data_IF_571880554680
#
_entry.id   IF_571880554680
#
_cell.length_a   1.000
_cell.length_b   1.000
_cell.length_c   1.000
_cell.angle_alpha   90.00
_cell.angle_beta   90.00
_cell.angle_gamma   90.00
#
_symmetry.space_group_name_H-M   'P 1'
#
loop_
_entity.id
_entity.type
_entity.pdbx_description
1 polymer ?
#
# COMPACT_ATOMS: atom_id res chain seq x y z
N UNK A 1 -20.81 -20.79 4.24
CA UNK A 1 -19.79 -20.45 3.23
C UNK A 1 -20.98 -19.20 2.02
N UNK A 2 -21.96 -19.97 1.80
CA UNK A 2 -23.11 -19.04 0.73
C UNK A 2 -23.42 -17.80 1.91
N UNK A 3 -23.91 -18.15 3.20
CA UNK A 3 -24.43 -16.86 4.08
C UNK A 3 -22.98 -15.73 4.13
N UNK A 4 -22.11 -16.04 4.16
CA UNK A 4 -21.41 -15.08 3.85
C UNK A 4 -21.17 -14.41 3.21
N UNK A 5 -20.90 -14.78 1.88
CA UNK A 5 -20.93 -14.35 0.40
C UNK A 5 -22.41 -13.51 0.73
N UNK A 6 -23.27 -13.73 0.89
CA UNK A 6 -24.22 -12.98 0.60
C UNK A 6 -24.54 -11.75 1.32
N UNK A 7 -23.97 -11.52 2.79
CA UNK A 7 -24.04 -10.46 3.70
C UNK A 7 -22.92 -9.87 2.93
N UNK A 8 -21.59 -9.99 2.21
CA UNK A 8 -20.54 -9.53 1.84
C UNK A 8 -20.75 -8.92 -0.02
N UNK A 9 -22.20 -9.21 -0.48
CA UNK A 9 -22.77 -8.72 -1.62
C UNK A 9 -23.52 -7.97 -1.48
N UNK A 10 -24.19 -7.99 -0.14
CA UNK A 10 -25.02 -6.51 0.34
C UNK A 10 -24.02 -5.32 0.18
N UNK A 11 -23.07 -5.89 0.89
CA UNK A 11 -22.25 -4.37 1.92
C UNK A 11 -20.95 -4.20 0.55
N UNK A 12 -20.71 -4.74 -0.51
CA UNK A 12 -19.83 -4.44 -1.66
C UNK A 12 -19.96 -5.50 -2.85
N UNK A 13 -20.27 -5.43 -4.00
CA UNK A 13 -20.71 -6.32 -4.81
C UNK A 13 -19.43 -6.90 -5.44
N UNK A 14 -19.19 -8.14 -5.26
CA UNK A 14 -18.27 -8.87 -5.41
C UNK A 14 -17.50 -8.83 -7.03
N UNK A 15 -18.32 -8.30 -7.71
CA UNK A 15 -17.97 -7.84 -9.01
C UNK A 15 -17.10 -6.28 -9.22
N UNK A 16 -17.08 -5.56 -8.19
CA UNK A 16 -16.46 -4.18 -7.75
C UNK A 16 -15.67 -4.64 -8.15
N UNK A 17 -14.87 -5.30 -6.52
CA UNK A 17 -13.59 -6.24 -6.30
C UNK A 17 -13.14 -6.99 -7.15
N UNK A 18 -13.51 -7.30 -8.44
CA UNK A 18 -13.11 -8.16 -9.05
C UNK A 18 -12.80 -7.64 -9.99
N UNK A 19 -13.68 -6.09 -10.39
CA UNK A 19 -13.07 -5.05 -11.34
C UNK A 19 -11.71 -4.26 -11.15
N UNK A 20 -11.74 -4.12 -9.68
CA UNK A 20 -10.55 -3.71 -8.82
C UNK A 20 -9.24 -4.09 -9.10
N UNK A 21 -9.12 -5.91 -8.91
CA UNK A 21 -7.90 -6.47 -9.37
C UNK A 21 -7.91 -6.55 -10.47
N UNK A 22 -8.61 -6.73 -11.42
CA UNK A 22 -8.56 -6.78 -13.39
C UNK A 22 -7.80 -5.74 -13.06
N UNK A 23 -8.32 -4.20 -12.97
CA UNK A 23 -7.85 -3.05 -13.18
C UNK A 23 -6.39 -2.75 -12.75
N UNK A 24 -6.11 -2.94 -11.49
CA UNK A 24 -4.51 -3.20 -11.34
C UNK A 24 -3.79 -3.89 -11.72
N UNK A 25 -4.48 -5.00 -12.61
CA UNK A 25 -3.00 -6.00 -12.70
C UNK A 25 -2.84 -5.54 -14.93
N UNK A 26 -3.68 -4.79 -15.16
CA UNK A 26 -3.74 -4.51 -16.41
C UNK A 26 -2.65 -3.09 -16.15
N UNK A 27 -2.82 -2.15 -15.10
CA UNK A 27 -1.92 -1.10 -14.66
C UNK A 27 -0.33 -2.24 -14.77
N UNK A 28 -0.55 -2.72 -13.81
CA UNK A 28 0.66 -3.31 -13.35
C UNK A 28 1.42 -3.82 -14.79
N UNK A 29 0.71 -4.52 -15.73
CA UNK A 29 1.02 -4.94 -17.05
C UNK A 29 1.71 -4.28 -17.86
N UNK A 30 0.99 -3.18 -17.84
CA UNK A 30 1.34 -2.01 -18.82
C UNK A 30 2.76 -1.45 -18.17
N UNK A 31 2.51 -1.36 -16.81
CA UNK A 31 3.87 -0.55 -16.46
C UNK A 31 5.63 -1.52 -16.78
N UNK A 32 5.12 -2.85 -16.54
CA UNK A 32 6.49 -3.70 -16.53
C UNK A 32 6.61 -4.12 -18.09
N UNK A 33 5.31 -4.19 -19.39
CA UNK A 33 5.86 -4.32 -20.37
C UNK A 33 5.49 -3.00 -21.45
N UNK A 34 5.57 -2.30 -21.23
CA UNK A 34 6.14 -0.88 -21.90
C UNK A 34 6.86 0.30 -21.51
N UNK A 35 6.69 0.33 -19.83
CA UNK A 35 6.94 1.61 -19.30
C UNK A 35 9.19 1.07 -18.57
N UNK A 36 9.08 -0.04 -17.88
CA UNK A 36 10.07 -0.48 -16.95
C UNK A 36 11.37 -1.01 -18.03
N UNK A 37 11.92 0.04 -18.85
CA UNK A 37 13.31 -0.35 -19.38
C UNK A 37 14.36 -0.96 -18.21
N UNK A 38 14.76 -2.10 -18.42
CA UNK A 38 16.15 -2.29 -17.49
C UNK A 38 17.65 -2.24 -18.83
N UNK A 39 18.31 -1.53 -18.47
CA UNK A 39 19.76 -0.80 -18.57
C UNK A 39 20.59 -1.02 -17.34
N UNK A 40 21.74 -0.96 -17.97
CA UNK A 40 23.02 -0.76 -17.03
C UNK A 40 23.23 0.32 -17.24
N UNK A 41 24.04 1.17 -16.52
CA UNK A 41 25.05 2.27 -16.51
C UNK A 41 26.35 2.51 -15.51
N UNK A 42 27.34 2.30 -16.32
CA UNK A 42 28.62 2.26 -15.37
C UNK A 42 29.24 3.84 -15.78
N UNK A 43 29.53 4.49 -14.62
CA UNK A 43 29.86 5.68 -14.42
C UNK A 43 31.58 5.20 -13.64
N UNK A 44 31.88 6.44 -13.53
CA UNK A 44 33.37 6.88 -12.57
C UNK A 44 33.14 7.91 -11.70
N UNK A 45 32.98 7.74 -10.27
CA UNK A 45 32.66 8.39 -9.05
C UNK A 45 33.90 8.76 -8.59
N UNK A 46 34.49 10.50 -8.82
CA UNK A 46 35.83 10.74 -8.25
C UNK A 46 35.32 10.72 -6.59
N UNK A 47 35.82 10.16 -5.88
CA UNK A 47 35.26 10.06 -4.84
C UNK A 47 36.17 10.91 -3.86
N UNK A 48 37.73 11.02 -4.62
CA UNK A 48 38.73 11.99 -3.41
C UNK A 48 40.12 12.35 -4.74
N UNK A 49 40.25 13.48 -4.29
CA UNK A 49 41.38 14.08 -5.14
C UNK A 49 42.06 14.71 -4.28
N UNK A 50 43.36 14.35 -3.46
CA UNK A 50 43.74 15.03 -2.63
C UNK A 50 45.61 14.81 -2.96
N UNK A 51 46.16 15.58 -2.34
CA UNK A 51 47.77 15.74 -2.47
C UNK A 51 48.42 14.93 -1.46
N UNK A 52 48.94 14.59 -1.70
CA UNK A 52 49.67 13.80 -0.72
C UNK A 52 50.84 14.82 0.80
N UNK A 53 50.75 15.55 -0.20
CA UNK A 53 51.63 16.69 0.67
C UNK A 53 51.73 18.24 -0.17
N UNK A 54 51.01 18.96 0.47
CA UNK A 54 50.55 20.23 -0.01
C UNK A 54 51.55 20.77 0.46
N UNK A 55 53.13 21.01 -0.36
CA UNK A 55 54.02 21.72 -0.42
C UNK A 55 53.91 23.40 -0.82
N UNK A 56 53.08 24.15 -0.45
CA UNK A 56 52.82 25.12 -0.37
C UNK A 56 53.82 26.32 -0.20
N UNK A 57 54.62 25.67 1.08
CA UNK A 57 56.14 26.52 1.18
C UNK A 57 56.78 25.64 1.27
N UNK A 58 58.43 26.36 1.21
CA UNK A 58 59.41 25.62 1.20
C UNK A 58 59.79 25.52 3.05
N UNK A 59 59.00 24.39 3.78
CA UNK A 59 59.73 23.80 5.23
C UNK A 59 60.76 23.61 4.95
N UNK A 60 61.40 24.57 5.68
CA UNK A 60 63.21 24.70 5.71
C UNK A 60 63.37 23.28 6.22
N UNK A 61 64.41 22.91 5.20
CA UNK A 61 65.32 21.51 5.19
C UNK A 61 64.33 20.27 4.69
N UNK A 62 63.13 20.18 4.31
CA UNK A 62 62.24 19.02 3.95
C UNK A 62 62.50 18.83 2.51
N UNK A 63 63.06 17.81 1.95
CA UNK A 63 63.12 17.44 0.48
C UNK A 63 62.20 16.16 0.60
N UNK A 64 61.46 15.67 -0.86
CA UNK A 64 60.81 13.94 -0.94
C UNK A 64 61.06 14.02 -1.82
N UNK A 65 61.48 12.80 -2.19
CA UNK A 65 62.50 12.17 -3.08
C UNK A 65 61.47 11.33 -3.80
N UNK A 66 61.57 11.43 -5.08
CA UNK A 66 60.52 9.63 -5.69
C UNK A 66 61.83 9.30 -6.67
N UNK A 67 61.96 7.94 -6.70
CA UNK A 67 62.79 7.27 -7.09
C UNK A 67 64.10 8.10 -7.47
N UNK A 68 64.73 8.67 -6.34
CA UNK A 68 65.87 9.31 -6.05
C UNK A 68 66.02 10.60 -6.72
N UNK A 69 64.82 11.19 -7.56
CA UNK A 69 64.92 12.92 -7.84
C UNK A 69 63.44 13.62 -6.39
N UNK A 70 64.37 14.97 -6.63
CA UNK A 70 63.51 15.75 -5.69
C UNK A 70 62.13 16.36 -6.84
N UNK A 71 61.14 16.14 -5.87
CA UNK A 71 59.69 16.33 -6.46
C UNK A 71 60.02 18.60 -6.19
N UNK A 72 60.84 18.69 -4.93
CA UNK A 72 60.78 20.18 -4.94
C UNK A 72 61.31 20.38 -5.95
N UNK A 73 62.23 20.22 -6.21
CA UNK A 73 63.91 20.66 -7.68
C UNK A 73 62.99 20.68 -8.74
N UNK A 74 62.42 19.18 -9.29
CA UNK A 74 61.64 19.01 -10.33
C UNK A 74 60.11 20.23 -10.49
N UNK A 75 59.91 20.55 -9.72
CA UNK A 75 58.20 21.05 -9.60
C UNK A 75 57.27 20.74 -9.76
N UNK A 76 57.62 19.52 -9.18
CA UNK A 76 56.21 18.03 -9.01
C UNK A 76 55.50 17.47 -7.94
N UNK A 77 54.30 17.50 -7.46
CA UNK A 77 53.92 16.95 -7.18
C UNK A 77 53.15 15.49 -6.84
N UNK A 78 52.90 14.87 -5.72
CA UNK A 78 52.06 13.54 -5.50
C UNK A 78 50.69 13.66 -5.16
N UNK A 79 49.66 12.77 -6.00
CA UNK A 79 48.27 13.44 -4.95
C UNK A 79 47.54 11.77 -5.45
N UNK A 80 47.04 11.66 -4.31
CA UNK A 80 45.99 10.74 -4.51
C UNK A 80 44.63 10.53 -5.21
N UNK A 81 44.62 9.75 -6.23
CA UNK A 81 42.75 10.20 -6.98
C UNK A 81 42.75 8.68 -6.80
N UNK A 82 41.32 8.76 -5.65
CA UNK A 82 40.11 7.41 -5.46
C UNK A 82 38.95 8.30 -5.94
N UNK A 83 38.89 6.41 -7.15
CA UNK A 83 37.36 6.63 -7.65
C UNK A 83 36.63 5.48 -7.95
N UNK A 84 35.52 5.69 -7.68
CA UNK A 84 34.32 3.98 -7.89
C UNK A 84 34.19 3.89 -9.33
N UNK A 85 34.33 3.13 -9.44
CA UNK A 85 33.69 2.05 -10.98
C UNK A 85 32.19 1.93 -10.49
N UNK A 86 31.47 2.12 -10.56
CA UNK A 86 29.99 1.88 -10.35
C UNK A 86 29.09 1.31 -11.42
N UNK A 87 27.80 0.27 -11.53
CA UNK A 87 26.79 0.31 -12.22
C UNK A 87 25.69 0.71 -11.04
N UNK A 88 25.63 2.01 -11.60
CA UNK A 88 24.38 2.82 -11.31
C UNK A 88 23.00 2.44 -11.83
N UNK A 89 23.12 1.83 -13.11
CA UNK A 89 21.89 1.41 -13.51
C UNK A 89 20.73 0.10 -12.77
N UNK A 90 19.47 -0.49 -13.51
CA UNK A 90 18.75 -1.21 -12.82
C UNK A 90 18.92 -2.45 -13.17
N UNK A 91 20.10 -2.79 -14.52
CA UNK A 91 20.48 -3.74 -15.25
C UNK A 91 21.91 -4.51 -14.86
N UNK A 92 22.15 -5.41 -14.79
CA UNK A 92 23.72 -5.76 -14.60
C UNK A 92 24.14 -5.90 -15.91
N UNK A 93 25.61 -5.47 -16.11
CA UNK A 93 26.83 -5.26 -17.09
C UNK A 93 27.39 -6.72 -16.90
N UNK A 94 27.04 -7.20 -18.08
CA UNK A 94 27.66 -8.86 -18.34
C UNK A 94 29.31 -9.16 -19.63
N UNK A 95 29.87 -9.59 -18.70
CA UNK A 95 30.84 -9.71 -19.94
C UNK A 95 30.76 -9.52 -21.97
N UNK A 96 29.72 -9.82 -21.96
CA UNK A 96 29.59 -9.70 -23.17
C UNK A 96 28.89 -8.13 -23.57
N UNK A 97 28.61 -7.53 -22.80
CA UNK A 97 28.42 -6.15 -23.25
C UNK A 97 30.02 -5.07 -23.47
N UNK A 98 30.64 -5.55 -22.96
CA UNK A 98 32.03 -4.61 -23.30
C UNK A 98 32.34 -4.93 -24.45
N UNK A 99 32.72 -3.80 -25.49
CA UNK A 99 33.44 -3.95 -26.88
C UNK A 99 35.04 -4.31 -26.86
N UNK A 100 35.36 -5.39 -27.65
CA UNK A 100 36.46 -5.77 -27.45
C UNK A 100 37.74 -4.93 -28.60
N UNK A 101 36.57 -4.21 -29.23
CA UNK A 101 37.66 -2.69 -30.15
C UNK A 101 37.55 -1.50 -29.64
N UNK A 102 37.15 -1.16 -28.05
CA UNK A 102 36.70 -0.50 -27.24
C UNK A 102 36.81 -0.68 -26.21
N UNK A 103 38.09 -1.05 -25.48
CA UNK A 103 38.09 -1.26 -24.01
C UNK A 103 37.50 -0.27 -23.14
N UNK A 104 36.96 -0.21 -22.31
CA UNK A 104 36.47 0.22 -20.56
C UNK A 104 37.72 0.74 -20.52
N UNK A 105 37.88 1.95 -19.85
CA UNK A 105 39.36 2.32 -19.65
C UNK A 105 38.98 3.76 -18.90
N UNK A 106 40.20 4.37 -18.37
CA UNK A 106 41.02 5.49 -18.08
C UNK A 106 41.94 5.88 -18.79
N UNK A 107 41.70 7.44 -18.81
CA UNK A 107 42.99 7.98 -19.25
C UNK A 107 43.35 9.05 -18.10
N UNK A 108 44.26 9.18 -17.84
CA UNK A 108 44.76 10.08 -16.73
C UNK A 108 45.44 11.68 -17.37
N UNK A 109 44.88 12.48 -16.98
CA UNK A 109 44.99 13.83 -17.78
C UNK A 109 46.05 14.99 -16.97
N UNK A 110 46.53 15.53 -17.02
CA UNK A 110 47.60 16.75 -16.71
C UNK A 110 48.40 15.35 -15.00
N UNK A 111 49.04 14.61 -15.54
CA UNK A 111 50.19 14.04 -14.84
C UNK A 111 50.02 12.11 -15.41
N UNK A 112 50.97 11.51 -14.25
CA UNK A 112 51.22 10.20 -14.78
C UNK A 112 51.05 9.47 -13.38
N UNK A 113 50.96 8.00 -14.13
CA UNK A 113 51.22 7.22 -12.44
C UNK A 113 52.57 7.37 -11.89
N UNK A 114 52.46 7.09 -10.23
CA UNK A 114 53.59 7.26 -9.87
C UNK A 114 53.53 5.43 -9.73
N UNK A 115 52.66 4.96 -9.49
CA UNK A 115 52.26 3.39 -8.85
C UNK A 115 51.32 2.76 -10.06
N UNK A 116 51.35 1.59 -10.03
CA UNK A 116 49.71 0.73 -10.78
C UNK A 116 49.00 1.11 -9.87
N UNK A 117 47.85 1.17 -10.69
CA UNK A 117 46.16 1.39 -9.63
C UNK A 117 45.91 0.08 -8.85
N UNK A 118 45.64 0.08 -7.88
CA UNK A 118 45.02 -0.72 -7.04
C UNK A 118 43.92 -0.79 -6.34
N UNK A 119 42.96 -1.76 -6.54
CA UNK A 119 41.44 -1.51 -5.67
C UNK A 119 41.99 -1.42 -3.97
N UNK A 120 41.60 -0.64 -3.47
CA UNK A 120 41.33 -0.16 -1.90
C UNK A 120 40.05 -0.48 -1.40
N UNK A 121 38.69 -0.93 -2.06
CA UNK A 121 37.85 -1.12 -1.58
C UNK A 121 36.42 -1.65 -2.24
N UNK A 122 35.58 -2.49 -2.35
CA UNK A 122 34.64 -3.21 -3.25
C UNK A 122 33.45 -3.75 -2.48
N UNK A 123 32.33 -3.97 -3.01
CA UNK A 123 30.99 -4.48 -3.27
C UNK A 123 31.21 -5.56 -2.68
N UNK A 124 31.96 -6.21 -3.85
CA UNK A 124 31.67 -7.74 -3.64
C UNK A 124 33.16 -8.33 -3.54
N UNK A 125 34.09 -9.59 -3.09
CA UNK A 125 34.91 -10.33 -3.39
C UNK A 125 35.84 -10.82 -4.20
N UNK A 126 34.64 -10.76 -5.05
CA UNK A 126 34.75 -11.02 -6.90
C UNK A 126 35.81 -9.84 -7.18
N UNK A 127 35.36 -8.73 -7.67
CA UNK A 127 36.23 -7.59 -7.78
C UNK A 127 37.83 -7.64 -7.57
N UNK A 128 38.09 -8.26 -6.06
CA UNK A 128 39.36 -8.24 -5.81
C UNK A 128 40.24 -9.41 -6.59
N UNK A 129 39.76 -10.56 -6.83
CA UNK A 129 40.47 -11.53 -7.58
C UNK A 129 40.36 -11.60 -9.16
N UNK A 130 39.54 -10.56 -9.88
CA UNK A 130 39.57 -10.98 -11.01
C UNK A 130 39.60 -9.38 -11.76
N UNK A 131 39.65 -8.54 -10.79
CA UNK A 131 40.07 -6.94 -11.17
C UNK A 131 41.50 -6.65 -11.31
N UNK A 132 42.32 -7.11 -13.06
CA UNK A 132 43.52 -6.94 -12.78
C UNK A 132 43.26 -5.77 -14.08
N UNK A 133 44.64 -4.68 -13.99
CA UNK A 133 44.54 -3.23 -14.62
C UNK A 133 45.31 -3.49 -15.85
N UNK A 134 45.04 -3.35 -17.08
CA UNK A 134 46.07 -3.06 -17.88
C UNK A 134 46.71 -1.99 -18.02
N UNK A 135 47.94 -1.97 -19.02
CA UNK A 135 48.61 -0.32 -18.94
C UNK A 135 48.96 -0.45 -19.96
N UNK A 136 48.46 0.82 -21.20
CA UNK A 136 48.72 1.16 -22.55
C UNK A 136 50.16 2.03 -22.58
N UNK A 137 50.82 1.81 -23.62
CA UNK A 137 51.79 2.60 -24.09
C UNK A 137 51.33 4.12 -23.73
N UNK A 138 50.22 4.66 -24.40
CA UNK A 138 49.68 5.75 -24.48
C UNK A 138 49.45 6.50 -23.48
N UNK A 139 49.24 5.84 -21.98
CA UNK A 139 48.93 6.30 -20.71
C UNK A 139 47.03 5.77 -20.77
N UNK A 140 46.78 5.29 -21.44
CA UNK A 140 45.57 4.35 -21.07
C UNK A 140 45.50 3.42 -20.36
N UNK A 141 44.91 3.28 -19.38
CA UNK A 141 44.88 2.50 -18.17
C UNK A 141 43.37 1.58 -18.70
N UNK A 142 43.50 0.39 -19.46
CA UNK A 142 41.78 -0.64 -19.31
C UNK A 142 41.80 -1.28 -18.45
N UNK A 143 40.20 -1.38 -18.20
CA UNK A 143 39.60 -2.67 -17.21
C UNK A 143 39.47 -3.53 -17.63
N UNK A 144 39.37 -4.63 -16.74
CA UNK A 144 39.36 -5.57 -17.33
C UNK A 144 37.51 -6.41 -17.44
N UNK A 145 37.10 -6.89 -18.48
CA UNK A 145 35.70 -7.13 -18.69
C UNK A 145 35.33 -8.16 -17.16
N UNK A 146 34.38 -7.40 -16.23
CA UNK A 146 33.77 -8.25 -15.18
C UNK A 146 32.81 -7.99 -14.88
N UNK A 147 31.88 -8.95 -14.39
CA UNK A 147 30.32 -8.81 -14.04
C UNK A 147 30.31 -7.65 -13.43
N UNK A 148 29.27 -6.65 -13.53
CA UNK A 148 28.85 -5.55 -12.57
C UNK A 148 27.35 -5.64 -12.30
N UNK A 149 26.81 -5.84 -11.20
CA UNK A 149 25.57 -6.46 -10.77
C UNK A 149 24.82 -4.83 -10.54
N UNK A 150 23.74 -4.81 -10.92
CA UNK A 150 22.85 -3.22 -10.30
C UNK A 150 23.47 -2.91 -9.08
N UNK A 151 23.98 -1.54 -8.65
CA UNK A 151 24.35 -1.12 -7.31
C UNK A 151 25.88 -1.50 -7.28
N UNK A 152 26.43 -2.74 -7.52
CA UNK A 152 27.78 -2.88 -6.89
C UNK A 152 28.90 -2.01 -8.17
N UNK A 153 30.06 -2.36 -6.84
CA UNK A 153 30.94 -1.27 -7.62
C UNK A 153 31.89 -1.89 -6.87
N UNK A 154 33.41 -0.93 -7.42
CA UNK A 154 34.48 -1.33 -6.64
C UNK A 154 35.47 -0.08 -6.47
N UNK A 155 36.26 0.75 -5.73
CA UNK A 155 37.20 1.42 -5.93
C UNK A 155 38.54 1.75 -6.39
N UNK A 156 38.69 2.01 -6.92
CA UNK A 156 40.52 1.99 -7.54
C UNK A 156 40.86 3.64 -6.68
N UNK A 157 42.03 3.32 -6.35
CA UNK A 157 43.00 4.07 -6.19
C UNK A 157 44.59 4.08 -6.52
N UNK A 158 44.78 5.97 -7.29
CA UNK A 158 46.01 5.95 -7.69
C UNK A 158 46.94 6.70 -7.37
N UNK A 159 48.02 6.75 -7.85
CA UNK A 159 49.30 7.59 -7.18
C UNK A 159 49.44 8.11 -8.03
N UNK A 160 48.84 9.29 -8.13
CA UNK A 160 49.51 10.35 -9.54
C UNK A 160 50.81 10.79 -8.94
N UNK A 161 52.07 11.41 -10.14
CA UNK A 161 52.82 12.25 -10.37
C UNK A 161 52.48 13.58 -10.99
N UNK A 162 52.58 14.79 -11.06
CA UNK A 162 52.17 15.58 -11.63
C UNK A 162 52.21 17.23 -11.47
N UNK A 163 52.25 18.25 -12.35
CA UNK A 163 53.00 19.64 -12.04
C UNK A 163 52.25 19.90 -11.08
N UNK A 164 53.17 20.51 -10.07
CA UNK A 164 52.29 21.36 -8.83
C UNK A 164 51.70 22.19 -8.77
N UNK A 165 51.50 23.37 -10.14
CA UNK A 165 50.03 23.86 -10.54
C UNK A 165 49.18 23.14 -11.37
N UNK A 166 49.17 21.80 -12.03
CA UNK A 166 48.16 21.89 -12.07
C UNK A 166 47.53 20.31 -11.49
N UNK A 167 45.71 20.18 -11.80
CA UNK A 167 45.01 19.03 -11.37
C UNK A 167 44.88 18.23 -11.83
N UNK A 168 45.59 17.03 -11.51
CA UNK A 168 44.93 15.60 -12.06
C UNK A 168 43.63 14.99 -12.16
N UNK A 169 42.94 14.44 -13.31
CA UNK A 169 41.67 14.34 -13.52
C UNK A 169 41.57 13.35 -14.36
N UNK A 170 40.66 11.87 -14.55
CA UNK A 170 40.30 11.68 -15.40
C UNK A 170 39.09 11.67 -16.64
N UNK A 171 39.47 10.87 -17.76
CA UNK A 171 38.21 10.82 -18.37
C UNK A 171 38.21 9.04 -18.99
N UNK A 172 37.06 8.94 -18.73
CA UNK A 172 36.31 7.91 -19.20
C UNK A 172 36.96 7.54 -20.42
N UNK A 173 36.89 6.15 -21.29
CA UNK A 173 36.77 5.45 -22.39
C UNK A 173 36.18 4.35 -22.85
N UNK A 174 36.22 4.14 -23.75
CA UNK A 174 35.73 2.47 -24.28
C UNK A 174 33.95 2.45 -24.45
N UNK A 175 33.36 1.55 -24.71
CA UNK A 175 32.20 1.23 -24.98
C UNK A 175 31.79 0.10 -24.27
N UNK A 176 30.44 0.17 -23.48
CA UNK A 176 29.52 -0.97 -23.05
C UNK A 176 28.15 -0.42 -24.02
N UNK A 177 27.53 -1.80 -24.11
CA UNK A 177 26.24 -1.86 -24.67
C UNK A 177 25.53 -1.44 -23.74
N UNK A 178 24.22 -0.81 -24.55
CA UNK A 178 23.20 -0.23 -23.92
C UNK A 178 23.46 1.05 -22.66
N UNK A 179 24.76 1.37 -22.56
CA UNK A 179 25.22 2.46 -22.36
C UNK A 179 25.65 3.80 -23.01
N UNK A 180 25.04 4.54 -23.04
CA UNK A 180 25.38 5.80 -23.73
C UNK A 180 26.48 6.04 -23.43
N UNK A 181 26.75 6.81 -22.35
CA UNK A 181 28.30 7.29 -22.39
C UNK A 181 28.86 6.76 -20.46
N UNK A 182 30.07 6.43 -20.55
CA UNK A 182 30.67 6.35 -19.14
C UNK A 182 30.99 7.58 -18.56
N UNK A 183 30.01 7.96 -17.26
CA UNK A 183 30.20 9.32 -17.13
C UNK A 183 31.79 9.50 -15.62
N UNK A 184 32.05 10.42 -16.27
CA UNK A 184 32.75 10.75 -14.77
C UNK A 184 32.55 11.89 -13.71
N UNK A 185 31.87 11.63 -12.63
CA UNK A 185 31.16 12.43 -11.83
C UNK A 185 31.97 12.88 -10.52
N UNK A 186 31.76 13.78 -10.27
CA UNK A 186 32.77 14.23 -8.72
C UNK A 186 30.98 13.79 -7.85
N UNK A 187 32.02 13.70 -6.70
CA UNK A 187 31.35 12.58 -5.25
C UNK A 187 29.96 13.68 -5.09
N UNK A 188 29.83 14.79 -5.34
CA UNK A 188 28.58 16.05 -5.20
C UNK A 188 27.21 15.22 -6.18
N UNK A 189 28.27 15.61 -7.25
CA UNK A 189 27.49 15.07 -8.31
C UNK A 189 27.22 14.05 -8.62
N UNK A 190 27.28 13.17 -7.76
CA UNK A 190 26.93 11.18 -7.56
C UNK A 190 25.98 11.01 -6.68
N UNK A 191 25.96 12.30 -5.77
CA UNK A 191 24.82 12.31 -4.67
C UNK A 191 23.61 13.11 -5.14
N UNK A 192 23.49 13.84 -5.95
CA UNK A 192 22.71 13.81 -6.54
C UNK A 192 21.74 12.70 -7.23
N UNK A 193 21.89 11.60 -6.81
CA UNK A 193 20.85 11.08 -7.14
C UNK A 193 19.23 11.52 -7.08
N UNK A 194 19.07 11.66 -8.54
CA UNK A 194 18.14 12.27 -9.20
C UNK A 194 17.04 12.35 -8.58
N UNK A 195 16.70 13.46 -7.31
CA UNK A 195 15.44 13.57 -6.20
C UNK A 195 14.50 12.82 -6.97
N UNK A 196 13.57 11.72 -5.71
CA UNK A 196 12.67 10.64 -6.58
C UNK A 196 11.54 11.71 -7.40
N UNK A 197 11.72 13.39 -6.88
CA UNK A 197 10.65 14.10 -7.99
C UNK A 197 11.00 14.39 -9.77
N UNK A 198 12.72 14.18 -9.52
CA UNK A 198 13.33 14.68 -11.09
C UNK A 198 13.13 13.24 -11.36
N UNK A 199 13.56 12.07 -10.76
CA UNK A 199 13.05 10.77 -11.29
C UNK A 199 12.00 10.35 -12.07
N UNK A 200 10.85 11.35 -11.19
CA UNK A 200 9.44 10.22 -11.59
C UNK A 200 8.87 11.66 -13.08
N UNK A 201 9.58 12.49 -13.41
CA UNK A 201 8.85 13.88 -13.57
C UNK A 201 9.86 13.77 -14.83
N UNK A 202 11.41 13.57 -15.20
CA UNK A 202 11.91 13.41 -16.08
C UNK A 202 11.57 12.11 -16.91
N UNK A 203 11.56 11.93 -18.19
CA UNK A 203 11.31 11.34 -19.39
C UNK A 203 10.09 11.97 -20.42
N UNK A 204 9.91 10.98 -21.62
CA UNK A 204 8.99 11.61 -22.39
C UNK A 204 8.16 11.57 -21.99
N UNK A 205 7.39 13.33 -22.58
CA UNK A 205 5.60 13.14 -22.75
C UNK A 205 4.60 12.32 -22.80
N UNK A 206 4.91 11.17 -23.84
CA UNK A 206 4.60 9.91 -23.71
C UNK A 206 4.09 9.11 -22.62
N UNK A 207 5.40 8.91 -21.58
CA UNK A 207 5.89 8.55 -20.75
C UNK A 207 4.86 9.01 -19.45
N UNK A 208 5.08 10.70 -19.06
CA UNK A 208 4.28 11.28 -18.64
C UNK A 208 3.17 11.20 -18.75
N UNK A 209 2.44 10.88 -19.63
CA UNK A 209 0.47 10.51 -20.32
C UNK A 209 -0.12 9.56 -19.30
N UNK A 210 1.49 8.40 -20.07
CA UNK A 210 1.20 6.91 -19.58
C UNK A 210 0.94 7.13 -17.88
N UNK A 211 1.51 7.61 -17.16
CA UNK A 211 1.70 7.54 -15.35
C UNK A 211 0.68 8.59 -15.12
N UNK A 212 0.13 9.75 -15.67
CA UNK A 212 -0.84 10.58 -15.06
C UNK A 212 -1.89 9.53 -15.00
N UNK A 213 -1.89 8.77 -15.97
CA UNK A 213 -3.18 7.97 -16.69
C UNK A 213 -3.31 6.68 -15.03
N UNK A 214 -2.04 6.02 -15.20
CA UNK A 214 -1.89 5.46 -14.28
C UNK A 214 -2.06 5.68 -12.52
N UNK A 215 -1.50 7.01 -12.10
CA UNK A 215 -1.91 7.22 -11.06
C UNK A 215 -3.20 7.89 -10.90
N UNK A 216 -3.81 8.43 -11.96
CA UNK A 216 -5.32 8.51 -11.82
C UNK A 216 -5.97 7.37 -11.42
N UNK A 217 -5.90 6.45 -12.18
CA UNK A 217 -6.62 5.36 -12.02
C UNK A 217 -6.75 4.66 -10.24
N UNK A 218 -4.61 4.51 -9.66
CA UNK A 218 -4.80 4.43 -8.77
C UNK A 218 -5.60 4.79 -7.59
N UNK A 219 -5.61 6.48 -7.78
CA UNK A 219 -6.37 7.33 -7.08
C UNK A 219 -7.54 7.30 -7.10
N UNK A 220 -8.44 7.03 -8.21
CA UNK A 220 -9.86 6.47 -7.99
C UNK A 220 -10.30 5.28 -7.61
N UNK A 221 -9.53 4.03 -7.21
CA UNK A 221 -9.49 3.11 -6.98
C UNK A 221 -9.22 3.31 -5.30
N UNK A 222 -8.20 3.92 -4.85
CA UNK A 222 -8.21 3.96 -3.69
C UNK A 222 -9.01 5.36 -2.51
N UNK A 223 -10.00 5.99 -3.71
CA UNK A 223 -11.22 6.64 -3.30
C UNK A 223 -12.41 5.88 -2.89
N UNK A 224 -12.69 4.86 -3.90
CA UNK A 224 -13.95 3.81 -3.38
C UNK A 224 -13.10 2.87 -2.46
N UNK A 225 -12.03 2.85 -2.36
CA UNK A 225 -11.56 1.85 -1.22
C UNK A 225 -11.72 2.73 0.25
N UNK A 226 -11.57 3.90 0.13
CA UNK A 226 -12.03 4.88 1.37
C UNK A 226 -13.36 4.92 1.88
N UNK A 227 -14.23 5.16 0.17
CA UNK A 227 -15.46 5.32 0.76
C UNK A 227 -15.89 3.86 1.41
N UNK A 228 -15.92 2.46 0.92
CA UNK A 228 -16.07 1.62 2.03
C UNK A 228 -15.84 1.60 3.07
N UNK A 229 -14.62 1.71 3.41
CA UNK A 229 -14.23 1.73 4.78
C UNK A 229 -14.98 2.32 5.71
N UNK A 230 -15.39 3.36 5.21
CA UNK A 230 -16.44 4.40 6.29
C UNK A 230 -17.76 3.68 6.01
N UNK A 231 -18.23 3.38 4.76
CA UNK A 231 -19.71 2.44 4.91
C UNK A 231 -19.27 1.36 5.90
N UNK A 232 -18.37 0.59 6.11
CA UNK A 232 -18.07 -0.44 7.03
C UNK A 232 -18.14 -0.29 8.65
N UNK A 233 -17.25 1.02 8.80
CA UNK A 233 -17.18 1.71 9.81
C UNK A 233 -18.66 1.95 10.62
N UNK A 234 -19.28 2.70 9.62
CA UNK A 234 -20.82 3.37 10.08
C UNK A 234 -21.50 2.19 10.61
N UNK A 235 -21.53 0.91 9.64
CA UNK A 235 -22.41 -0.12 10.08
C UNK A 235 -22.00 -0.59 11.51
N UNK A 236 -20.82 -0.59 11.92
CA UNK A 236 -20.58 -1.18 13.20
C UNK A 236 -20.85 -0.12 14.02
N UNK A 237 -20.97 1.00 13.73
CA UNK A 237 -21.46 1.97 15.21
C UNK A 237 -22.56 2.12 15.11
N UNK A 238 -23.56 1.95 13.83
CA UNK A 238 -24.91 1.80 14.23
C UNK A 238 -25.18 0.56 14.99
N UNK A 239 -24.76 -0.62 14.94
CA UNK A 239 -24.97 -1.80 15.57
C UNK A 239 -24.15 -1.82 16.62
N UNK A 240 -23.22 -1.37 17.36
CA UNK A 240 -23.08 -0.66 18.60
C UNK A 240 -24.43 0.03 19.39
N UNK A 241 -24.85 1.37 18.66
CA UNK A 241 -25.80 1.65 19.32
C UNK A 241 -26.85 1.58 19.33
N UNK A 242 -27.72 -0.08 18.62
CA UNK A 242 -28.17 -0.12 18.96
C UNK A 242 -27.95 -1.43 19.84
N UNK A 243 -26.95 -1.62 20.35
CA UNK A 243 -26.75 -2.83 21.48
C UNK A 243 -26.86 -1.97 22.71
N UNK A 244 -26.52 -0.93 22.56
CA UNK A 244 -26.64 0.31 23.59
C UNK A 244 -27.93 0.43 24.09
N UNK A 245 -29.02 0.65 23.02
CA UNK A 245 -29.51 0.97 23.09
C UNK A 245 -30.91 -0.25 23.51
N UNK A 246 -31.08 -1.05 23.54
CA UNK A 246 -31.34 -2.64 23.78
C UNK A 246 -31.12 -2.87 25.34
N UNK A 247 -29.57 -2.27 25.76
CA UNK A 247 -29.26 -3.00 27.14
C UNK A 247 -30.02 -1.90 27.83
N UNK A 248 -29.49 -0.46 27.34
CA UNK A 248 -30.28 0.29 28.57
C UNK A 248 -31.79 0.13 28.47
N UNK A 249 -32.42 -0.66 27.77
CA UNK A 249 -34.35 -0.72 28.05
C UNK A 249 -33.89 -2.03 28.60
N UNK A 250 -33.08 -3.35 28.73
CA UNK A 250 -33.18 -4.15 29.14
C UNK A 250 -32.87 -3.90 30.78
N UNK A 251 -32.27 -3.05 31.15
CA UNK A 251 -31.62 -2.51 32.53
C UNK A 251 -32.82 -2.38 33.09
N UNK A 252 -33.83 -0.80 32.90
CA UNK A 252 -34.76 -0.48 32.97
C UNK A 252 -35.99 -1.60 33.42
N UNK A 253 -36.24 -2.04 32.82
CA UNK A 253 -37.21 -3.24 32.18
C UNK A 253 -37.38 -4.43 33.01
N UNK A 254 -36.18 -4.94 33.71
CA UNK A 254 -35.97 -6.47 34.23
C UNK A 254 -36.84 -7.46 34.77
N UNK A 255 -37.59 -6.78 34.97
CA UNK A 255 -38.72 -7.88 35.85
C UNK A 255 -39.93 -7.98 35.40
N UNK A 256 -39.77 -7.85 34.19
CA UNK A 256 -41.04 -7.98 33.05
C UNK A 256 -40.16 -8.96 31.52
N UNK A 257 -39.16 -9.31 31.50
CA UNK A 257 -38.25 -9.94 30.79
C UNK A 257 -38.75 -11.18 30.77
N UNK A 258 -38.35 -11.94 29.92
CA UNK A 258 -38.65 -13.57 29.32
C UNK A 258 -37.40 -13.95 28.25
N UNK A 259 -36.85 -15.15 28.84
CA UNK A 259 -35.73 -15.33 27.79
C UNK A 259 -36.03 -15.47 26.42
N UNK A 260 -37.98 -15.57 25.61
CA UNK A 260 -37.88 -15.38 24.75
C UNK A 260 -37.83 -14.41 23.97
N UNK A 261 -37.64 -13.16 24.89
CA UNK A 261 -37.61 -11.78 24.41
C UNK A 261 -36.65 -11.11 24.18
N UNK A 262 -35.16 -11.87 24.27
CA UNK A 262 -34.16 -11.70 23.58
C UNK A 262 -34.16 -11.69 21.88
N UNK A 263 -34.76 -12.85 21.64
CA UNK A 263 -34.80 -12.77 19.79
C UNK A 263 -35.45 -11.37 19.84
N UNK A 264 -36.27 -10.95 19.89
CA UNK A 264 -37.06 -9.02 19.27
C UNK A 264 -35.84 -8.75 19.39
N UNK A 265 -35.25 -8.40 20.57
CA UNK A 265 -33.53 -7.62 20.64
C UNK A 265 -32.42 -7.39 19.84
N UNK A 266 -32.26 -9.38 19.54
CA UNK A 266 -31.73 -9.12 18.26
C UNK A 266 -31.97 -9.12 17.28
N UNK A 267 -33.35 -9.11 16.66
CA UNK A 267 -33.92 -8.96 15.35
C UNK A 267 -34.00 -7.45 15.19
N UNK A 268 -33.67 -6.85 16.46
CA UNK A 268 -33.53 -4.82 16.21
C UNK A 268 -32.11 -4.89 16.05
N UNK A 269 -31.09 -5.47 16.70
CA UNK A 269 -29.79 -5.34 16.47
C UNK A 269 -29.06 -5.98 15.21
N UNK A 270 -29.41 -6.64 14.78
CA UNK A 270 -29.12 -7.51 13.26
C UNK A 270 -29.51 -6.87 12.10
N UNK A 271 -30.94 -6.62 11.99
CA UNK A 271 -31.26 -6.14 10.86
C UNK A 271 -31.86 -4.47 10.77
N UNK A 272 -31.37 -3.70 11.41
CA UNK A 272 -31.44 -2.23 11.57
C UNK A 272 -32.99 -1.56 11.57
N UNK A 273 -33.57 -2.69 12.39
CA UNK A 273 -34.78 -2.52 12.31
C UNK A 273 -36.13 -2.45 11.97
N UNK A 274 -35.56 -3.06 10.36
CA UNK A 274 -36.25 -3.14 9.11
C UNK A 274 -37.40 -3.90 9.43
N UNK A 275 -37.14 -5.19 9.90
CA UNK A 275 -38.27 -6.83 10.35
C UNK A 275 -38.67 -5.88 11.71
N UNK A 276 -37.95 -5.55 12.49
CA UNK A 276 -38.89 -4.67 13.79
C UNK A 276 -40.16 -4.15 12.96
N UNK A 277 -39.81 -2.83 12.21
CA UNK A 277 -41.05 -1.96 11.56
C UNK A 277 -42.31 -2.75 10.94
N UNK A 278 -41.60 -3.77 10.42
CA UNK A 278 -42.52 -4.87 9.64
C UNK A 278 -43.60 -5.32 10.52
N UNK A 279 -42.94 -6.29 11.53
CA UNK A 279 -43.53 -6.95 12.67
C UNK A 279 -44.68 -5.59 13.64
N UNK A 280 -44.19 -4.29 13.63
CA UNK A 280 -44.88 -3.29 14.05
C UNK A 280 -46.10 -3.10 12.92
N UNK A 281 -45.91 -2.98 11.89
CA UNK A 281 -47.00 -2.89 10.93
C UNK A 281 -48.08 -3.54 11.18
N UNK A 282 -47.65 -4.99 11.12
CA UNK A 282 -48.72 -6.32 11.16
C UNK A 282 -49.27 -6.31 12.67
N UNK A 283 -48.97 -5.91 13.77
CA UNK A 283 -49.19 -5.95 15.44
C UNK A 283 -50.36 -5.16 15.37
N UNK A 284 -49.96 -3.59 14.89
CA UNK A 284 -50.49 -2.30 14.82
C UNK A 284 -52.01 -2.25 14.28
N UNK A 285 -52.67 -3.67 13.51
CA UNK A 285 -53.44 -3.31 12.88
C UNK A 285 -54.30 -5.03 13.63
N UNK A 286 -54.75 -4.85 14.81
CA UNK A 286 -55.35 -5.92 15.29
C UNK A 286 -56.29 -6.57 14.85
N UNK A 287 -57.55 -5.78 14.22
CA UNK A 287 -58.82 -6.80 13.17
C UNK A 287 -58.07 -7.04 12.03
N UNK A 288 -57.13 -6.31 11.16
CA UNK A 288 -56.72 -6.84 10.14
C UNK A 288 -55.89 -7.85 10.63
N UNK A 289 -55.17 -8.32 11.58
CA UNK A 289 -54.30 -9.72 11.99
C UNK A 289 -54.84 -10.31 11.53
N UNK A 290 -55.96 -10.27 12.79
CA UNK A 290 -57.47 -11.24 13.05
C UNK A 290 -57.88 -12.05 11.56
N UNK A 291 -58.32 -10.77 10.71
CA UNK A 291 -58.79 -11.17 9.92
C UNK A 291 -57.75 -11.72 8.82
N UNK A 292 -56.53 -11.55 9.01
CA UNK A 292 -55.20 -12.22 8.12
C UNK A 292 -55.39 -14.61 9.00
N UNK A 293 -55.22 -14.23 9.56
CA UNK A 293 -55.20 -15.28 10.79
C UNK A 293 -56.58 -16.45 10.33
N UNK A 294 -57.67 -15.47 10.13
CA UNK A 294 -58.85 -16.57 9.54
C UNK A 294 -58.62 -16.84 8.26
N UNK A 295 -58.60 -15.78 7.56
CA UNK A 295 -58.42 -15.73 6.14
C UNK A 295 -57.24 -17.12 5.74
N UNK A 296 -56.41 -17.34 6.08
CA UNK A 296 -54.95 -17.81 6.33
C UNK A 296 -54.01 -16.92 4.88
N UNK A 297 -54.02 -15.76 4.66
CA UNK A 297 -53.56 -14.85 4.00
C UNK A 297 -52.16 -14.55 4.49
N UNK A 298 -51.43 -14.65 3.53
CA UNK A 298 -49.70 -14.70 4.07
C UNK A 298 -49.18 -15.13 4.97
N UNK A 299 -49.42 -16.50 5.25
CA UNK A 299 -49.01 -17.56 6.55
C UNK A 299 -47.29 -17.48 6.59
N UNK A 300 -46.32 -16.69 5.78
CA UNK A 300 -44.79 -16.53 6.25
C UNK A 300 -45.02 -15.59 6.93
N UNK A 301 -45.73 -14.48 6.89
CA UNK A 301 -45.42 -13.15 7.99
C UNK A 301 -45.97 -13.97 9.13
N UNK A 302 -47.52 -14.58 8.82
CA UNK A 302 -48.06 -15.79 9.80
C UNK A 302 -47.16 -16.28 11.09
N UNK A 303 -46.56 -17.60 10.30
CA UNK A 303 -46.01 -18.21 10.48
C UNK A 303 -44.61 -17.92 11.57
N UNK A 304 -44.08 -16.43 11.17
CA UNK A 304 -43.07 -15.85 11.89
C UNK A 304 -43.64 -15.60 13.12
N UNK A 305 -44.53 -15.14 13.48
CA UNK A 305 -45.45 -14.32 14.18
C UNK A 305 -45.62 -15.24 15.26
N UNK A 306 -46.27 -16.30 15.15
CA UNK A 306 -46.10 -17.72 15.69
C UNK A 306 -44.87 -18.32 16.53
N UNK A 307 -43.90 -18.51 15.59
CA UNK A 307 -42.92 -18.74 15.81
C UNK A 307 -41.67 -17.85 17.47
N UNK A 308 -42.48 -16.71 16.98
CA UNK A 308 -42.42 -15.62 17.61
C UNK A 308 -43.17 -15.59 19.14
N UNK A 309 -44.22 -16.47 19.26
CA UNK A 309 -45.40 -16.37 20.22
C UNK A 309 -46.03 -15.35 20.88
N UNK A 310 -46.36 -14.52 19.41
CA UNK A 310 -46.99 -13.51 19.73
C UNK A 310 -48.37 -13.50 19.52
N UNK A 311 -48.33 -14.67 18.33
CA UNK A 311 -49.94 -15.42 17.92
C UNK A 311 -49.95 -16.90 18.63
N UNK A 312 -50.80 -17.58 18.62
CA UNK A 312 -50.98 -18.67 18.48
C UNK A 312 -51.99 -19.04 17.37
N UNK A 313 -51.61 -20.11 16.48
CA UNK A 313 -52.45 -20.09 14.80
C UNK A 313 -53.39 -20.84 15.67
N UNK A 314 -53.13 -22.38 16.38
CA UNK A 314 -53.57 -23.18 17.03
C UNK A 314 -54.87 -22.69 17.79
N UNK A 315 -54.76 -21.93 18.86
CA UNK A 315 -55.54 -21.17 19.76
C UNK A 315 -56.26 -20.15 19.09
N UNK A 316 -55.83 -19.62 17.50
CA UNK A 316 -56.21 -17.87 17.55
C UNK A 316 -56.41 -17.24 18.64
N UNK A 317 -55.16 -16.97 19.26
CA UNK A 317 -54.85 -16.10 20.77
C UNK A 317 -53.77 -14.74 20.45
N UNK A 318 -53.90 -13.80 20.84
CA UNK A 318 -52.91 -12.48 20.66
C UNK A 318 -52.28 -12.71 22.34
N UNK A 319 -50.86 -12.68 22.49
CA UNK A 319 -50.43 -12.91 23.57
C UNK A 319 -50.05 -11.17 23.90
N UNK A 320 -51.01 -11.08 24.90
CA UNK A 320 -50.40 -9.70 25.31
C UNK A 320 -50.09 -9.10 25.50
N UNK A 321 -49.27 -9.84 26.62
CA UNK A 321 -48.17 -9.42 27.22
C UNK A 321 -46.70 -9.16 26.47
N UNK A 322 -47.14 -9.92 25.78
CA UNK A 322 -45.45 -9.63 24.51
C UNK A 322 -46.08 -8.08 23.40
N UNK A 323 -47.37 -8.36 22.86
CA UNK A 323 -47.53 -7.27 22.12
C UNK A 323 -47.46 -6.03 23.30
N UNK A 324 -47.63 -5.78 23.89
CA UNK A 324 -47.61 -4.86 25.14
C UNK A 324 -46.03 -4.44 25.06
N UNK A 325 -45.12 -5.42 25.56
CA UNK A 325 -43.60 -5.20 25.42
C UNK A 325 -43.18 -4.66 24.43
N UNK A 326 -43.74 -5.19 22.93
CA UNK A 326 -43.01 -4.57 22.18
C UNK A 326 -43.44 -3.36 21.51
N UNK A 327 -44.57 -3.26 21.83
CA UNK A 327 -45.32 -1.79 21.88
C UNK A 327 -44.29 -0.81 22.72
N UNK A 328 -44.47 -1.15 23.73
CA UNK A 328 -43.34 -0.39 25.26
C UNK A 328 -41.99 -0.08 24.44
N UNK A 329 -41.40 -1.36 23.73
CA UNK A 329 -40.08 -0.96 23.19
C UNK A 329 -40.31 -0.20 22.27
N UNK A 330 -40.81 -0.35 21.38
CA UNK A 330 -41.43 0.53 20.34
C UNK A 330 -41.09 2.11 20.34
N UNK A 331 -42.15 2.47 21.60
CA UNK A 331 -42.54 3.80 22.04
C UNK A 331 -40.78 4.16 22.85
N UNK A 332 -40.04 3.34 23.83
CA UNK A 332 -38.72 3.71 23.76
C UNK A 332 -37.53 3.98 22.96
N UNK A 333 -37.66 3.22 21.59
CA UNK A 333 -37.05 3.63 20.48
C UNK A 333 -37.27 4.72 19.82
N UNK A 334 -38.69 5.20 19.68
CA UNK A 334 -39.36 6.23 19.43
C UNK A 334 -38.48 7.65 20.28
N UNK A 335 -38.81 7.55 21.35
CA UNK A 335 -38.14 8.58 22.07
C UNK A 335 -36.77 8.83 22.31
N UNK A 336 -36.14 7.50 21.72
CA UNK A 336 -34.58 7.87 21.76
C UNK A 336 -34.48 8.38 20.35
N UNK A 337 -34.70 8.57 19.37
CA UNK A 337 -35.10 8.88 18.22
C UNK A 337 -34.54 7.87 17.05
N UNK A 338 -34.46 6.91 17.49
CA UNK A 338 -33.84 5.97 16.79
C UNK A 338 -34.73 4.70 15.75
N UNK A 339 -36.15 5.28 15.95
CA UNK A 339 -37.08 5.06 14.83
C UNK A 339 -38.19 6.18 14.57
N UNK A 340 -38.88 6.45 13.56
CA UNK A 340 -39.28 7.29 13.17
C UNK A 340 -40.98 6.67 13.53
N UNK A 341 -41.44 8.40 13.89
CA UNK A 341 -42.42 8.13 14.35
C UNK A 341 -43.84 7.57 13.86
N UNK A 342 -44.19 6.74 14.56
CA UNK A 342 -45.18 5.68 14.34
C UNK A 342 -46.60 6.31 14.85
N UNK A 343 -47.85 6.19 14.57
CA UNK A 343 -49.20 6.40 14.48
C UNK A 343 -49.17 5.34 16.28
N UNK A 344 -48.85 6.03 17.67
CA UNK A 344 -49.09 5.65 18.49
C UNK A 344 -50.21 4.44 18.92
N UNK A 345 -50.27 3.48 18.90
CA UNK A 345 -50.64 2.55 19.66
C UNK A 345 -51.45 2.84 21.26
N UNK A 346 -52.74 2.94 21.13
CA UNK A 346 -53.80 3.54 21.93
C UNK A 346 -54.24 1.92 22.70
N UNK A 347 -53.41 1.97 23.95
CA UNK A 347 -54.05 0.21 24.27
C UNK A 347 -55.46 -0.03 25.03
N UNK A 348 -56.38 1.12 25.27
CA UNK A 348 -57.76 1.38 25.62
C UNK A 348 -58.29 1.12 24.21
N UNK A 349 -57.62 0.57 23.16
CA UNK A 349 -58.63 0.32 21.76
C UNK A 349 -58.60 -1.73 21.86
N UNK A 350 -57.86 -2.17 23.09
CA UNK A 350 -57.78 -3.51 23.26
C UNK A 350 -58.88 -4.41 24.47
N UNK A 351 -60.30 -3.89 24.00
CA UNK A 351 -61.31 -4.35 25.23
C UNK A 351 -61.41 -5.79 24.52
N UNK A 352 -61.26 -6.89 24.29
CA UNK A 352 -61.06 -8.26 24.00
C UNK A 352 -61.86 -8.57 25.41
N UNK A 353 -63.30 -8.69 25.13
CA UNK A 353 -64.39 -9.50 25.92
C UNK A 353 -63.48 -11.08 25.61
N UNK A 354 -63.26 -11.84 26.59
CA UNK A 354 -63.27 -12.96 26.71
C UNK A 354 -64.38 -13.76 25.77
N UNK A 355 -64.46 -14.15 24.95
CA UNK A 355 -64.76 -14.74 24.40
C UNK A 355 -65.14 -16.48 24.67
N UNK A 356 -65.15 -16.70 25.89
CA UNK A 356 -65.27 -18.01 25.80
C UNK A 356 -66.15 -18.84 25.40
N UNK A 357 -65.69 -19.71 24.54
CA UNK A 357 -66.54 -20.24 24.25
C UNK A 357 -67.43 -21.21 25.01
N UNK A 358 -69.45 -20.47 24.82
CA UNK A 358 -70.24 -21.22 25.58
C UNK A 358 -70.42 -22.60 25.19
N UNK A 359 -70.10 -23.40 26.19
CA UNK A 359 -70.15 -24.81 26.20
C UNK A 359 -71.49 -25.13 25.22
N UNK A 360 -71.52 -26.29 24.05
CA UNK A 360 -72.32 -26.59 23.76
C UNK A 360 -73.19 -27.66 24.68
N UNK A 361 -74.66 -27.13 24.85
CA UNK A 361 -75.79 -27.63 25.46
C UNK A 361 -75.78 -28.53 24.96
N UNK A 362 -75.61 -29.81 25.92
CA UNK A 362 -75.72 -31.52 25.29
C UNK A 362 -76.98 -31.94 25.66
N UNK A 363 -78.22 -31.76 25.01
CA UNK A 363 -79.43 -32.63 25.42
C UNK A 363 -79.43 -33.62 25.81
N UNK A 364 -80.41 -33.88 27.08
CA UNK A 364 -80.97 -34.62 27.70
C UNK A 364 -81.93 -35.51 26.63
#
# INVERSE_FOLDING_TARGET
MLEYFRKVEKSVPVGVLGLAVGVISIIVGIYYAAIYETKPQLDFVVTSNSSVLDIKESVGNLDVLYKGESLNESNRSLSILTFRVINRGNDSILNSYYDDLNPVGFVLNNGTLAENASIVNSSDHYFEKNVKFEYSKDGKVTLPKVIIDSGQYFTVKLLVLHHSNEIPFITSVGKVAKVDSINVLTSIEASEDSSWLSKNFSGDLYMQLVRTVCYGMVFLISLIMFVMIIALLSSSKDKRKRKKLVASYQDVNQHKLSSEDDYLFNLYIENDGIELKFLYRHLADTELLMQRIESKVDVESLEKLEELAYISLEERTISKSRVFLFNDFMQYLQRKDAVPVYSTFKADDFEFESVIPTEADSGT
#
